data_IF_222432959756
#
_entry.id   IF_222432959756
#
_cell.length_a   1.000
_cell.length_b   1.000
_cell.length_c   1.000
_cell.angle_alpha   90.00
_cell.angle_beta   90.00
_cell.angle_gamma   90.00
#
_symmetry.space_group_name_H-M   'P 1'
#
loop_
_entity.id
_entity.type
_entity.pdbx_description
1 polymer ?
#
# COMPACT_ATOMS: atom_id res chain seq x y z
N UNK A 1 2.89 -3.30 8.44
CA UNK A 1 3.11 -3.59 9.82
C UNK A 1 4.93 -3.19 9.64
N UNK A 2 6.16 -3.91 9.41
CA UNK A 2 7.04 -3.48 10.05
C UNK A 2 7.37 -1.88 9.84
N UNK A 3 7.11 -1.08 8.88
CA UNK A 3 6.91 0.40 8.63
C UNK A 3 6.43 1.54 10.02
N UNK A 4 5.35 0.98 10.12
CA UNK A 4 4.34 1.34 11.24
C UNK A 4 4.69 0.99 12.52
N UNK A 5 5.09 0.02 12.63
CA UNK A 5 6.45 -0.28 13.81
C UNK A 5 7.35 0.46 13.98
N UNK A 6 8.33 0.78 12.94
CA UNK A 6 9.45 1.87 12.72
C UNK A 6 8.84 3.33 12.90
N UNK A 7 7.67 3.70 12.58
CA UNK A 7 7.34 5.22 12.99
C UNK A 7 6.92 5.29 14.22
N UNK A 8 6.15 4.37 14.60
CA UNK A 8 5.42 3.85 16.23
C UNK A 8 6.79 4.17 17.22
N UNK A 9 7.51 3.48 16.88
CA UNK A 9 8.46 3.19 18.34
C UNK A 9 8.30 2.23 19.32
N UNK A 10 7.34 1.37 19.04
CA UNK A 10 6.17 1.41 20.19
C UNK A 10 6.34 -0.89 19.81
N UNK A 11 7.34 -1.28 20.63
CA UNK A 11 6.99 -2.68 20.70
C UNK A 11 5.80 -3.74 21.19
N UNK A 12 4.77 -2.69 21.89
CA UNK A 12 3.71 -3.05 22.29
C UNK A 12 2.63 -3.39 20.95
N UNK A 13 2.78 -2.48 20.10
CA UNK A 13 2.05 -2.40 19.11
C UNK A 13 2.60 -3.16 18.01
N UNK A 14 3.12 -4.62 18.22
CA UNK A 14 3.51 -5.32 17.63
C UNK A 14 2.59 -6.21 17.04
N UNK A 15 1.88 -6.75 18.49
CA UNK A 15 0.36 -7.68 18.16
C UNK A 15 -0.48 -6.98 18.02
N UNK A 16 -1.16 -5.78 17.81
CA UNK A 16 -1.48 -5.47 16.87
C UNK A 16 -1.62 -5.28 14.90
N UNK A 17 0.19 -5.49 14.95
CA UNK A 17 0.32 -5.05 13.75
C UNK A 17 0.50 -6.53 13.09
N UNK A 18 1.22 -7.59 13.66
CA UNK A 18 1.75 -8.84 12.76
C UNK A 18 1.59 -10.07 13.83
N UNK A 19 1.14 -11.18 13.40
CA UNK A 19 1.41 -12.36 13.69
C UNK A 19 2.16 -13.45 13.85
N UNK A 20 2.81 -14.35 14.92
CA UNK A 20 4.08 -14.64 15.19
C UNK A 20 3.60 -15.89 13.94
N UNK A 21 3.00 -16.99 14.35
CA UNK A 21 2.47 -17.71 13.61
C UNK A 21 0.81 -17.71 12.98
N UNK A 22 0.57 -17.82 11.80
CA UNK A 22 -0.64 -18.11 11.26
C UNK A 22 -0.57 -19.92 10.80
N UNK A 23 -1.99 -20.30 11.95
CA UNK A 23 -2.36 -21.50 11.96
C UNK A 23 -2.00 -22.07 10.45
N UNK A 24 -2.00 -23.07 10.52
CA UNK A 24 -1.39 -23.76 8.92
C UNK A 24 -2.65 -24.25 7.93
N UNK A 25 -4.08 -23.98 8.37
CA UNK A 25 -5.44 -24.39 7.77
C UNK A 25 -5.90 -23.05 6.98
N UNK A 26 -4.98 -21.54 7.05
CA UNK A 26 -5.28 -20.64 6.08
C UNK A 26 -4.24 -20.68 4.64
N UNK A 27 -4.51 -20.94 3.61
CA UNK A 27 -4.15 -21.69 2.61
C UNK A 27 -3.64 -19.30 1.79
N UNK A 28 -4.05 -19.06 2.51
CA UNK A 28 -4.29 -17.60 2.13
C UNK A 28 -2.86 -16.79 2.56
N UNK A 29 -2.22 -17.47 3.17
CA UNK A 29 -0.34 -17.22 3.25
C UNK A 29 0.43 -18.25 3.01
N UNK A 30 0.12 -18.44 1.92
CA UNK A 30 1.01 -19.29 1.00
C UNK A 30 2.23 -18.89 0.70
N UNK A 31 1.68 -17.12 -0.31
CA UNK A 31 2.86 -16.45 -0.63
C UNK A 31 4.18 -16.32 0.13
N UNK A 32 3.54 -15.56 1.14
CA UNK A 32 4.58 -15.35 2.84
C UNK A 32 5.49 -16.36 3.21
N UNK A 33 4.82 -17.77 3.36
CA UNK A 33 5.74 -19.00 3.16
C UNK A 33 6.38 -19.42 2.37
N UNK A 34 5.83 -19.55 1.22
CA UNK A 34 7.10 -19.67 0.46
C UNK A 34 7.91 -18.74 -0.29
N UNK A 35 8.05 -17.58 0.48
CA UNK A 35 9.45 -16.38 -0.12
C UNK A 35 10.14 -16.26 1.27
N UNK A 36 9.30 -17.02 2.64
CA UNK A 36 9.89 -16.36 3.68
C UNK A 36 11.42 -17.12 3.95
N UNK A 37 12.33 -16.55 4.33
CA UNK A 37 13.35 -17.80 4.54
C UNK A 37 13.73 -17.65 6.60
N UNK A 38 12.14 -16.99 7.09
CA UNK A 38 12.39 -17.72 8.56
C UNK A 38 11.96 -16.06 9.15
N UNK A 39 12.21 -14.91 8.36
CA UNK A 39 12.51 -13.56 8.77
C UNK A 39 11.00 -13.03 8.76
N UNK A 40 10.35 -13.24 7.79
CA UNK A 40 8.89 -12.65 7.74
C UNK A 40 7.69 -12.82 8.89
N UNK A 41 7.46 -11.55 9.03
CA UNK A 41 6.08 -11.72 10.47
C UNK A 41 4.98 -11.82 8.91
N UNK A 42 3.76 -12.24 9.96
CA UNK A 42 2.52 -12.11 9.13
C UNK A 42 1.58 -11.10 9.52
N UNK A 43 1.04 -10.16 8.84
CA UNK A 43 0.24 -8.80 9.02
C UNK A 43 -1.15 -9.36 9.84
N UNK A 44 -1.78 -8.72 10.73
CA UNK A 44 -2.47 -8.89 10.96
C UNK A 44 -4.05 -8.71 9.76
N UNK A 45 -4.72 -9.35 9.82
CA UNK A 45 -6.43 -9.28 8.89
C UNK A 45 -6.69 -7.72 8.76
N UNK A 46 -6.54 -7.15 9.79
CA UNK A 46 -6.71 -5.78 9.94
C UNK A 46 -6.15 -4.61 9.05
N UNK A 47 -4.85 -4.93 9.49
CA UNK A 47 -3.33 -4.68 8.61
C UNK A 47 -3.58 -4.73 7.33
N UNK A 48 -4.13 -5.73 6.55
CA UNK A 48 -4.53 -6.21 5.48
C UNK A 48 -5.57 -5.44 4.61
N UNK A 49 -6.28 -5.89 5.45
CA UNK A 49 -7.97 -4.82 4.70
C UNK A 49 -7.68 -3.49 5.18
N UNK A 50 -6.99 -2.86 5.69
CA UNK A 50 -6.79 -1.38 5.32
C UNK A 50 -5.79 -0.92 4.33
N UNK A 51 -4.99 -1.64 4.20
CA UNK A 51 -3.87 -1.79 3.21
C UNK A 51 -4.65 -1.92 1.47
N UNK A 52 -5.60 -3.11 1.87
CA UNK A 52 -6.54 -3.42 0.75
C UNK A 52 -7.06 -2.34 -0.23
N UNK A 53 -7.76 -2.02 0.88
CA UNK A 53 -8.31 -0.65 1.04
C UNK A 53 -7.75 0.66 0.39
N UNK A 54 -6.56 1.29 0.50
CA UNK A 54 -5.79 2.12 0.81
C UNK A 54 -5.63 1.92 -1.10
N UNK A 55 -5.84 0.81 -1.38
CA UNK A 55 -5.19 0.36 -3.24
C UNK A 55 -6.33 0.64 -3.68
N UNK A 56 -7.59 -0.02 -3.72
CA UNK A 56 -8.87 -0.15 -4.79
C UNK A 56 -9.09 1.33 -3.94
N UNK A 57 -9.39 2.55 -3.29
CA UNK A 57 -9.68 3.81 -3.46
C UNK A 57 -8.27 4.19 -4.13
N UNK A 58 -6.90 4.34 -4.21
CA UNK A 58 -6.43 4.58 -5.41
C UNK A 58 -6.97 4.63 -6.76
N UNK A 59 -6.68 2.92 -7.14
CA UNK A 59 -7.37 2.65 -8.27
C UNK A 59 -8.73 3.41 -8.80
N UNK A 60 -9.45 3.89 -8.13
CA UNK A 60 -10.70 4.58 -8.05
C UNK A 60 -10.42 6.24 -8.20
N UNK A 61 -9.61 6.63 -7.06
CA UNK A 61 -8.97 8.35 -7.61
C UNK A 61 -8.63 8.21 -9.10
N UNK A 62 -7.18 7.36 -9.47
CA UNK A 62 -6.78 7.38 -10.63
C UNK A 62 -7.52 6.63 -11.79
N UNK A 63 -8.93 6.41 -11.75
CA UNK A 63 -9.37 5.90 -13.07
C UNK A 63 -10.18 7.22 -14.04
N UNK A 64 -10.47 7.54 -15.21
CA UNK A 64 -10.15 8.07 -15.90
C UNK A 64 -11.49 9.29 -15.95
N UNK A 65 -12.23 8.88 -15.09
CA UNK A 65 -13.65 9.77 -14.21
C UNK A 65 -13.19 10.53 -13.34
N UNK A 66 -12.23 10.27 -12.71
CA UNK A 66 -11.31 10.98 -11.13
C UNK A 66 -10.46 11.65 -11.22
N UNK A 67 -9.18 11.00 -12.37
CA UNK A 67 -7.74 11.20 -12.08
C UNK A 67 -7.76 12.40 -12.37
N UNK A 68 -8.30 13.52 -13.10
CA UNK A 68 -8.11 14.36 -13.06
C UNK A 68 -8.28 15.62 -12.58
N UNK A 69 -9.02 15.24 -11.42
CA UNK A 69 -9.46 16.46 -10.05
C UNK A 69 -8.40 15.77 -9.08
N UNK A 70 -7.92 14.04 -9.26
CA UNK A 70 -7.42 13.73 -7.99
C UNK A 70 -6.17 14.58 -8.07
N UNK A 71 -5.38 14.43 -9.60
CA UNK A 71 -3.67 15.46 -9.75
C UNK A 71 -4.12 16.72 -9.63
N UNK A 72 -5.23 17.15 -9.54
CA UNK A 72 -5.29 19.11 -9.48
C UNK A 72 -4.96 18.89 -8.12
N UNK A 73 -5.47 18.37 -6.94
CA UNK A 73 -5.05 18.44 -5.49
C UNK A 73 -3.77 18.80 -4.83
N UNK A 74 -3.88 19.41 -4.15
CA UNK A 74 -2.21 20.11 -3.68
C UNK A 74 -1.81 19.06 -2.77
N UNK A 75 -2.76 17.84 -2.18
CA UNK A 75 -2.40 16.50 -1.33
C UNK A 75 -3.12 15.40 -1.47
N UNK A 76 -2.55 15.03 -2.89
CA UNK A 76 -3.16 13.16 -3.05
C UNK A 76 -3.08 12.21 -1.97
N UNK A 77 -2.17 11.90 -1.44
CA UNK A 77 -2.17 11.56 0.29
C UNK A 77 -2.62 11.85 0.94
N UNK A 78 -3.50 12.51 1.54
CA UNK A 78 -4.05 13.19 2.38
C UNK A 78 -5.82 13.03 1.87
N UNK A 79 -5.93 13.41 0.25
CA UNK A 79 -7.11 12.82 -0.15
C UNK A 79 -7.61 10.98 -0.24
N UNK A 80 -6.36 10.61 -0.24
CA UNK A 80 -6.55 9.07 -0.33
C UNK A 80 -6.60 9.02 1.14
N UNK A 81 -5.95 9.20 1.99
CA UNK A 81 -5.83 8.96 3.02
C UNK A 81 -7.28 9.26 3.86
N UNK A 82 -8.12 9.89 3.49
CA UNK A 82 -9.40 10.80 3.82
C UNK A 82 -10.77 9.66 3.55
N UNK A 83 -10.67 9.62 2.03
CA UNK A 83 -11.67 8.74 1.62
C UNK A 83 -11.14 7.59 1.79
N UNK A 84 -9.91 6.93 1.78
CA UNK A 84 -9.94 5.45 2.11
C UNK A 84 -10.35 4.94 3.92
N UNK A 85 -10.18 6.39 5.29
CA UNK A 85 -10.44 6.50 6.50
C UNK A 85 -11.99 6.26 6.68
N UNK A 86 -12.77 6.90 5.84
CA UNK A 86 -14.34 6.78 5.33
C UNK A 86 -14.89 5.50 5.16
N UNK A 87 -14.14 4.85 4.28
CA UNK A 87 -14.39 3.51 3.84
C UNK A 87 -14.19 2.40 5.23
N UNK A 88 -13.47 3.18 5.65
CA UNK A 88 -13.19 1.61 7.15
C UNK A 88 -14.35 1.42 8.03
N UNK A 89 -15.09 0.80 8.01
CA UNK A 89 -16.12 0.59 8.80
C UNK A 89 -15.66 0.22 10.26
N UNK A 90 -15.45 1.41 11.27
CA UNK A 90 -14.76 1.36 12.49
C UNK A 90 -13.21 0.30 12.95
N UNK A 91 -12.84 0.95 13.87
CA UNK A 91 -11.47 0.38 14.32
C UNK A 91 -11.41 -0.66 14.99
N UNK A 92 -12.41 -1.48 15.44
CA UNK A 92 -13.10 -2.27 16.58
C UNK A 92 -11.65 -3.83 16.70
N UNK A 93 -11.41 -3.88 15.70
CA UNK A 93 -10.20 -4.99 15.87
C UNK A 93 -9.02 -4.61 16.07
N UNK A 94 -8.62 -3.17 16.57
CA UNK A 94 -7.52 -2.91 16.90
C UNK A 94 -7.39 -2.47 18.26
N UNK A 95 -6.76 -3.49 19.40
CA UNK A 95 -6.54 -2.94 20.68
C UNK A 95 -5.76 -1.51 20.53
N UNK A 96 -5.83 -1.10 22.13
CA UNK A 96 -4.76 0.60 23.05
C UNK A 96 -3.66 -0.71 23.29
N UNK A 97 -2.61 -0.19 22.84
CA UNK A 97 -1.13 -0.95 23.47
C UNK A 97 -1.27 -0.59 24.77
N UNK A 98 -0.44 -0.92 25.39
CA UNK A 98 0.25 -1.01 26.95
C UNK A 98 0.68 0.73 27.00
N UNK A 99 1.28 0.83 25.97
CA UNK A 99 1.92 2.60 26.11
C UNK A 99 1.17 3.84 25.68
N UNK A 100 -0.56 2.84 25.63
CA UNK A 100 -2.19 3.73 25.27
C UNK A 100 -2.01 4.18 24.08
N UNK A 101 -1.13 3.78 22.82
CA UNK A 101 -1.76 3.93 21.54
C UNK A 101 -2.84 3.96 21.03
N UNK A 102 -3.85 5.12 20.97
CA UNK A 102 -5.48 4.63 20.51
C UNK A 102 -5.40 4.28 19.24
N UNK A 103 -6.08 3.14 19.13
CA UNK A 103 -5.90 2.13 17.59
C UNK A 103 -6.40 3.29 16.23
N UNK A 104 -6.97 4.26 16.76
CA UNK A 104 -7.08 5.65 15.41
C UNK A 104 -5.91 5.90 15.27
N UNK A 105 -4.92 6.37 16.23
CA UNK A 105 -3.29 6.32 15.72
C UNK A 105 -2.38 5.90 14.85
N UNK A 106 -3.03 4.14 15.52
CA UNK A 106 -2.21 3.02 14.70
C UNK A 106 -3.00 2.85 13.17
N UNK A 107 -3.90 2.79 13.12
CA UNK A 107 -4.54 3.06 12.01
C UNK A 107 -4.32 4.20 10.94
N UNK A 108 -3.99 5.73 11.49
CA UNK A 108 -3.10 6.23 10.83
C UNK A 108 -2.26 6.40 10.24
N UNK A 109 -0.86 5.88 11.38
CA UNK A 109 0.11 5.22 10.81
C UNK A 109 -0.24 4.16 9.27
N UNK A 110 -0.84 3.48 9.68
CA UNK A 110 -1.24 2.25 8.83
C UNK A 110 -1.25 2.87 7.50
N UNK A 111 -2.40 3.36 7.10
CA UNK A 111 -3.11 4.40 6.00
C UNK A 111 -1.79 5.25 5.54
N UNK A 112 -0.79 6.56 6.05
CA UNK A 112 0.06 6.93 6.11
C UNK A 112 0.98 6.14 4.98
N UNK A 113 1.41 4.83 5.87
CA UNK A 113 2.59 4.64 5.32
C UNK A 113 1.95 3.72 3.96
N UNK A 114 0.67 2.91 3.75
CA UNK A 114 -0.02 2.42 2.44
C UNK A 114 0.08 3.58 1.53
N UNK A 115 -0.61 4.68 2.18
CA UNK A 115 -0.51 5.99 0.66
C UNK A 115 0.37 6.18 0.15
N UNK A 116 1.78 6.40 0.93
CA UNK A 116 3.25 6.61 0.51
C UNK A 116 3.57 5.51 -0.53
N UNK A 117 3.47 4.26 -0.23
CA UNK A 117 3.72 3.42 -1.06
C UNK A 117 3.30 2.84 -2.36
N UNK A 118 1.86 2.75 -1.96
CA UNK A 118 1.05 3.15 -3.66
C UNK A 118 1.22 4.71 -4.28
N UNK A 119 1.42 5.16 -3.91
CA UNK A 119 1.24 6.82 -4.77
C UNK A 119 2.62 6.93 -5.27
N UNK A 120 3.77 6.47 -4.46
CA UNK A 120 5.47 6.05 -5.30
C UNK A 120 5.24 4.75 -6.20
N UNK A 121 4.79 3.71 -5.86
CA UNK A 121 4.82 2.71 -7.32
C UNK A 121 3.68 3.25 -7.90
N UNK A 122 2.66 4.00 -7.63
CA UNK A 122 2.13 4.40 -9.04
C UNK A 122 2.81 5.16 -10.17
N UNK A 123 3.80 6.52 -9.13
CA UNK A 123 4.21 7.13 -10.03
C UNK A 123 5.64 6.39 -10.98
N UNK A 124 6.06 5.45 -9.92
CA UNK A 124 6.85 4.94 -10.71
C UNK A 124 6.45 3.73 -11.67
N UNK A 125 5.48 3.01 -12.17
CA UNK A 125 4.98 2.60 -12.82
C UNK A 125 4.82 3.75 -14.54
N UNK A 126 4.16 4.42 -13.79
CA UNK A 126 3.35 5.53 -14.95
C UNK A 126 4.74 6.00 -15.75
N UNK A 127 5.83 6.36 -14.87
CA UNK A 127 7.16 6.66 -15.65
C UNK A 127 8.08 5.24 -16.53
N UNK A 128 7.88 4.34 -15.65
CA UNK A 128 8.28 3.74 -16.46
C UNK A 128 7.58 2.67 -17.90
N UNK A 129 6.25 2.77 -18.02
CA UNK A 129 5.51 3.10 -18.94
C UNK A 129 5.82 3.92 -20.24
N UNK A 130 6.26 5.47 -19.62
CA UNK A 130 6.45 6.04 -20.43
C UNK A 130 7.74 5.97 -20.90
N UNK A 131 8.95 5.25 -20.32
CA UNK A 131 10.10 4.69 -20.66
C UNK A 131 10.21 4.13 -21.74
N UNK A 132 9.52 2.56 -21.76
CA UNK A 132 8.96 1.97 -22.66
C UNK A 132 8.34 2.02 -23.63
N UNK A 133 7.59 2.96 -23.95
CA UNK A 133 6.68 3.08 -25.29
C UNK A 133 7.88 4.47 -25.43
N UNK A 134 8.84 5.36 -24.97
CA UNK A 134 10.15 5.70 -25.64
C UNK A 134 10.78 5.24 -26.59
N UNK A 135 11.10 4.04 -25.59
CA UNK A 135 12.49 2.99 -26.34
C UNK A 135 11.62 2.06 -27.33
N UNK A 136 10.64 1.60 -27.64
CA UNK A 136 9.85 1.15 -28.28
C UNK A 136 9.46 2.22 -29.58
N UNK A 137 9.52 3.70 -29.91
CA UNK A 137 9.13 4.58 -30.59
C UNK A 137 10.72 4.22 -31.61
N UNK A 138 11.87 4.75 -30.33
CA UNK A 138 12.80 4.88 -31.01
C UNK A 138 13.63 3.52 -31.49
N UNK A 139 13.45 2.69 -31.05
CA UNK A 139 13.85 0.64 -32.00
C UNK A 139 12.73 0.85 -33.04
N UNK A 140 11.57 1.37 -33.31
CA UNK A 140 11.08 0.92 -34.82
C UNK A 140 11.67 2.27 -35.35
N UNK A 141 12.19 3.14 -35.28
CA UNK A 141 13.00 4.20 -36.03
C UNK A 141 13.62 3.95 -36.40
N UNK A 142 14.55 3.13 -35.87
CA UNK A 142 15.97 2.41 -36.03
C UNK A 142 15.55 1.05 -37.22
N UNK A 143 14.64 0.87 -37.10
CA UNK A 143 14.63 -0.56 -37.88
C UNK A 143 14.01 -0.03 -39.19
N UNK A 144 13.46 1.15 -39.56
CA UNK A 144 13.07 1.93 -40.49
C UNK A 144 14.44 2.71 -41.49
N UNK A 145 14.91 3.01 -40.56
CA UNK A 145 16.67 4.05 -40.84
C UNK A 145 17.09 2.48 -41.66
N UNK A 146 17.51 1.39 -40.96
CA UNK A 146 18.14 0.31 -41.39
C UNK A 146 17.55 -0.34 -42.89
N UNK A 147 16.24 -0.32 -43.10
CA UNK A 147 15.43 -1.06 -44.43
C UNK A 147 15.73 0.30 -45.46
N UNK A 148 16.38 1.31 -46.06
CA UNK A 148 16.54 1.95 -46.50
C UNK A 148 17.98 1.75 -47.45
#
# INVERSE_FOLDING_TARGET
AHAVLKKLACDACEENLTLEERSIELDDASLIKGISRGGLKFPQAVVVNAVLHTQLVLEKLTDKENAAQFFAVRNQKGVLMCVTREMLTKYDDLDVCDFGHDPKVVMTHILSVSANTFLANYCRNQNEAIQEAAASKKNVRKLQVLSQ
#
